data_IF_315395792465
#
_entry.id   IF_315395792465
#
_cell.length_a   1.000
_cell.length_b   1.000
_cell.length_c   1.000
_cell.angle_alpha   90.00
_cell.angle_beta   90.00
_cell.angle_gamma   90.00
#
_symmetry.space_group_name_H-M   'P 1'
#
loop_
_entity.id
_entity.type
_entity.pdbx_description
1 polymer ?
#
# COMPACT_ATOMS: atom_id res chain seq x y z
N UNK A 1 -16.72 -9.42 -8.73
CA UNK A 1 -16.25 -8.62 -7.78
C UNK A 1 -15.64 -7.31 -8.70
N UNK A 2 -15.44 -6.44 -8.64
CA UNK A 2 -14.91 -5.27 -9.11
C UNK A 2 -13.99 -4.28 -8.02
N UNK A 3 -12.83 -4.18 -8.80
CA UNK A 3 -11.74 -3.02 -7.83
C UNK A 3 -11.64 -1.84 -8.39
N UNK A 4 -12.33 -0.37 -8.05
CA UNK A 4 -11.98 0.49 -8.40
C UNK A 4 -10.57 0.63 -7.88
N UNK A 5 -9.44 0.78 -9.46
CA UNK A 5 -7.69 1.44 -9.48
C UNK A 5 -8.01 2.07 -10.64
N UNK A 6 -6.55 2.81 -9.34
CA UNK A 6 -5.94 4.08 -10.61
C UNK A 6 -4.50 3.49 -11.41
N UNK A 7 -4.04 2.93 -12.02
CA UNK A 7 -2.66 2.81 -12.06
C UNK A 7 -1.59 3.34 -11.55
N UNK A 8 -0.86 2.90 -10.77
CA UNK A 8 0.21 3.13 -10.11
C UNK A 8 0.19 3.72 -8.93
N UNK A 9 -1.51 3.79 -8.16
CA UNK A 9 -1.95 3.99 -7.13
C UNK A 9 -1.38 2.56 -5.72
N UNK A 10 -1.29 3.57 -5.06
CA UNK A 10 -0.19 2.32 -4.10
C UNK A 10 -1.42 0.82 -2.95
N UNK A 11 -2.54 2.13 -2.84
CA UNK A 11 -3.48 1.38 -2.03
C UNK A 11 -4.24 0.42 -3.15
N UNK A 12 -4.50 0.53 -3.87
CA UNK A 12 -5.22 -0.72 -5.09
C UNK A 12 -3.90 -1.64 -5.25
N UNK A 13 -3.11 -1.34 -5.27
CA UNK A 13 -1.62 -2.28 -5.13
C UNK A 13 -1.69 -3.37 -4.28
N UNK A 14 -1.84 -2.59 -3.11
CA UNK A 14 -2.03 -3.53 -1.86
C UNK A 14 -2.87 -4.44 -2.08
N UNK A 15 -4.21 -4.09 -2.48
CA UNK A 15 -5.32 -5.06 -2.35
C UNK A 15 -4.55 -5.83 -4.13
N UNK A 16 -4.47 -5.67 -4.69
CA UNK A 16 -4.38 -6.75 -6.12
C UNK A 16 -3.07 -7.89 -5.30
N UNK A 17 -2.19 -7.27 -5.29
CA UNK A 17 -1.25 -7.86 -4.32
C UNK A 17 -1.63 -8.69 -3.58
N UNK A 18 -2.64 -8.82 -2.55
CA UNK A 18 -3.21 -9.33 -1.48
C UNK A 18 -4.35 -10.32 -2.42
N UNK A 19 -5.24 -10.11 -2.85
CA UNK A 19 -5.71 -10.76 -4.22
C UNK A 19 -5.04 -11.87 -4.84
N UNK A 20 -3.77 -11.52 -5.33
CA UNK A 20 -3.03 -12.98 -6.24
C UNK A 20 -2.08 -13.62 -5.20
N UNK A 21 -1.66 -13.11 -4.20
CA UNK A 21 -1.57 -14.03 -3.02
C UNK A 21 -2.51 -15.27 -2.69
N UNK A 22 -3.67 -14.70 -3.18
CA UNK A 22 -5.24 -15.28 -2.45
C UNK A 22 -5.88 -15.97 -3.87
N UNK A 23 -4.69 -16.09 -4.76
CA UNK A 23 -5.65 -16.49 -6.44
C UNK A 23 -6.59 -16.01 -6.73
N UNK A 24 -7.28 -15.09 -5.95
CA UNK A 24 -8.25 -14.27 -6.29
C UNK A 24 -8.54 -13.37 -7.49
N UNK A 25 -9.32 -13.52 -8.52
CA UNK A 25 -8.96 -12.99 -9.33
C UNK A 25 -10.00 -11.73 -9.31
N UNK A 26 -10.04 -10.39 -9.19
CA UNK A 26 -10.71 -9.04 -9.37
C UNK A 26 -11.00 -8.37 -10.81
N UNK A 27 -12.19 -8.21 -11.18
CA UNK A 27 -12.37 -6.74 -12.12
C UNK A 27 -12.10 -5.67 -12.39
N UNK A 28 -10.46 -5.06 -12.93
CA UNK A 28 -10.16 -3.98 -12.51
C UNK A 28 -11.24 -2.69 -13.06
N UNK A 29 -11.59 -1.69 -12.34
CA UNK A 29 -12.46 -0.55 -12.99
C UNK A 29 -11.12 0.64 -12.64
N UNK A 30 -11.06 1.20 -13.91
CA UNK A 30 -10.29 1.87 -14.08
C UNK A 30 -10.71 3.80 -13.76
N UNK A 31 -10.63 4.30 -12.64
CA UNK A 31 -10.95 5.71 -12.09
C UNK A 31 -10.09 6.82 -12.43
N UNK A 32 -10.34 7.52 -13.34
CA UNK A 32 -9.37 8.51 -13.73
C UNK A 32 -9.47 9.56 -12.45
N UNK A 33 -8.55 9.62 -12.24
CA UNK A 33 -8.00 10.29 -10.77
C UNK A 33 -7.85 11.95 -11.39
N UNK A 34 -7.42 11.91 -12.66
CA UNK A 34 -7.08 13.78 -12.93
C UNK A 34 -8.23 14.04 -13.74
N UNK A 35 -9.66 13.51 -14.05
CA UNK A 35 -10.69 13.83 -14.44
C UNK A 35 -11.83 13.87 -13.46
N UNK A 36 -11.07 13.87 -11.89
CA UNK A 36 -12.04 13.77 -10.76
C UNK A 36 -12.94 12.24 -11.00
N UNK A 37 -13.26 11.66 -11.40
CA UNK A 37 -14.06 10.44 -11.60
C UNK A 37 -14.52 10.12 -10.11
N UNK A 38 -13.28 10.20 -9.05
CA UNK A 38 -13.56 9.59 -7.37
C UNK A 38 -14.35 10.74 -6.99
N UNK A 39 -14.91 12.00 -7.74
CA UNK A 39 -15.56 12.93 -6.84
C UNK A 39 -16.81 13.04 -7.70
N UNK A 40 -17.17 12.05 -8.49
CA UNK A 40 -18.34 12.23 -9.03
C UNK A 40 -19.63 11.82 -8.02
N UNK A 41 -21.22 12.14 -7.83
CA UNK A 41 -22.11 11.52 -7.43
C UNK A 41 -21.82 9.82 -6.94
N UNK A 42 -21.89 9.14 -8.21
CA UNK A 42 -22.02 7.89 -8.47
C UNK A 42 -20.99 7.14 -7.69
N UNK A 43 -19.64 7.92 -7.76
CA UNK A 43 -18.14 7.28 -6.99
C UNK A 43 -18.43 7.44 -5.40
N UNK A 44 -18.97 8.72 -5.08
CA UNK A 44 -19.38 9.14 -3.58
C UNK A 44 -20.28 7.88 -3.03
N UNK A 45 -21.58 8.14 -4.17
CA UNK A 45 -22.06 6.83 -3.37
C UNK A 45 -22.07 5.50 -2.83
N UNK A 46 -21.05 4.88 -3.69
CA UNK A 46 -20.08 3.89 -3.25
C UNK A 46 -19.13 4.03 -2.09
N UNK A 47 -17.83 5.45 -2.23
CA UNK A 47 -17.33 5.37 -1.10
C UNK A 47 -17.28 7.29 -0.69
N UNK A 48 -18.59 7.58 0.33
CA UNK A 48 -18.44 8.65 0.52
C UNK A 48 -16.80 9.85 0.74
N UNK A 49 -15.84 8.97 1.01
CA UNK A 49 -14.36 9.42 1.36
C UNK A 49 -14.06 9.86 -0.20
N UNK A 50 -14.57 9.83 -1.13
CA UNK A 50 -14.13 9.72 -2.70
C UNK A 50 -12.53 9.63 -2.91
N UNK A 51 -11.87 8.05 -2.44
CA UNK A 51 -10.81 7.74 -2.29
C UNK A 51 -10.89 5.95 -2.77
N UNK A 52 -10.01 6.01 -3.38
CA UNK A 52 -10.12 4.47 -3.89
C UNK A 52 -8.59 3.99 -3.21
N UNK A 53 -8.65 2.49 -3.28
CA UNK A 53 -9.54 1.35 -4.01
C UNK A 53 -11.14 1.46 -3.29
N UNK A 54 -11.78 1.38 -4.07
CA UNK A 54 -13.19 0.35 -3.35
C UNK A 54 -13.26 -0.78 -3.98
N UNK A 55 -14.08 -2.18 -3.19
CA UNK A 55 -14.15 -3.00 -3.93
C UNK A 55 -15.97 -3.13 -3.51
N UNK A 56 -16.49 -3.26 -4.83
CA UNK A 56 -17.54 -3.97 -5.45
C UNK A 56 -18.11 -5.54 -5.45
N UNK A 57 -19.45 -5.40 -4.75
CA UNK A 57 -19.04 -7.03 -4.59
C UNK A 57 -20.48 -7.27 -5.63
N UNK A 58 -20.73 -8.67 -6.11
CA UNK A 58 -21.50 -8.74 -6.91
C UNK A 58 -23.36 -7.99 -6.63
N UNK A 59 -23.21 -8.45 -5.35
CA UNK A 59 -24.66 -7.64 -4.89
C UNK A 59 -24.91 -6.32 -4.46
N UNK A 60 -23.90 -5.30 -5.06
CA UNK A 60 -24.14 -4.00 -5.31
C UNK A 60 -23.08 -3.47 -4.04
N UNK A 61 -23.07 -3.81 -3.02
CA UNK A 61 -22.22 -3.93 -1.64
C UNK A 61 -20.66 -3.03 -2.07
N UNK A 62 -20.29 -2.18 -1.84
CA UNK A 62 -18.93 -1.66 -1.97
C UNK A 62 -18.25 -1.68 -0.12
N UNK A 63 -17.08 -1.76 -0.20
CA UNK A 63 -16.22 -2.28 0.70
C UNK A 63 -15.15 -0.66 0.58
N UNK A 64 -14.94 0.01 1.54
CA UNK A 64 -13.46 0.51 0.75
C UNK A 64 -12.38 -0.06 2.08
N UNK A 65 -11.26 1.11 1.49
CA UNK A 65 -10.18 1.05 2.33
C UNK A 65 -8.83 0.09 2.60
N UNK A 66 -8.38 -0.20 2.36
CA UNK A 66 -7.37 -1.32 1.22
C UNK A 66 -7.23 -2.03 2.44
N UNK A 67 -7.19 -2.33 3.30
CA UNK A 67 -6.94 -3.34 4.60
C UNK A 67 -8.04 -4.36 5.05
N UNK A 68 -9.46 -3.12 4.83
CA UNK A 68 -10.39 -3.70 5.01
C UNK A 68 -11.07 -4.60 3.96
N UNK A 69 -10.87 -4.25 2.77
CA UNK A 69 -10.70 -4.88 1.66
C UNK A 69 -10.34 -6.71 1.94
N UNK A 70 -8.90 -6.21 2.42
CA UNK A 70 -7.74 -7.54 2.58
C UNK A 70 -8.75 -8.00 3.02
N UNK A 71 -9.05 -7.59 4.23
CA UNK A 71 -9.72 -8.72 4.92
C UNK A 71 -11.03 -9.58 4.95
N UNK A 72 -11.87 -8.85 4.34
CA UNK A 72 -13.06 -9.65 3.69
C UNK A 72 -12.42 -10.82 2.27
N UNK A 73 -11.47 -10.44 1.60
CA UNK A 73 -10.53 -11.33 0.89
C UNK A 73 -10.12 -12.39 1.58
N UNK A 74 -9.79 -12.24 2.92
CA UNK A 74 -9.47 -13.25 3.85
C UNK A 74 -10.56 -14.28 4.20
N UNK A 75 -11.58 -13.75 4.63
CA UNK A 75 -12.53 -14.12 5.11
C UNK A 75 -13.49 -15.29 4.39
N UNK A 76 -13.29 -14.72 3.15
CA UNK A 76 -13.60 -15.66 1.58
C UNK A 76 -12.89 -16.31 1.67
N UNK A 77 -11.15 -16.66 1.04
CA UNK A 77 -10.33 -17.07 1.18
C UNK A 77 -9.22 -17.65 1.70
N UNK A 78 -9.56 -18.11 3.18
CA UNK A 78 -8.72 -18.01 4.11
C UNK A 78 -7.17 -19.01 4.24
N UNK A 79 -6.81 -19.54 3.51
CA UNK A 79 -5.52 -20.01 2.95
C UNK A 79 -5.01 -19.05 1.39
N UNK A 80 -3.63 -18.62 1.42
CA UNK A 80 -2.82 -18.91 2.59
C UNK A 80 -3.40 -17.73 3.18
N UNK A 81 -3.31 -17.75 4.82
CA UNK A 81 -3.71 -17.07 6.13
C UNK A 81 -2.04 -16.49 5.98
N UNK A 82 -2.93 -14.89 5.71
CA UNK A 82 -2.01 -13.69 6.02
C UNK A 82 -2.28 -12.69 7.03
N UNK A 83 -3.39 -13.02 7.89
CA UNK A 83 -3.92 -12.19 8.85
C UNK A 83 -3.55 -12.85 10.23
N UNK A 84 -3.33 -14.48 10.22
CA UNK A 84 -3.29 -14.76 11.74
C UNK A 84 -4.31 -16.12 12.07
N UNK A 85 -3.35 -17.39 12.67
CA UNK A 85 -4.62 -18.30 12.46
C UNK A 85 -4.94 -18.87 14.12
N UNK A 86 -4.66 -17.82 14.81
CA UNK A 86 -4.83 -17.84 16.45
C UNK A 86 -5.52 -16.68 17.09
N UNK A 87 -5.64 -16.52 18.10
CA UNK A 87 -6.06 -15.33 18.44
C UNK A 87 -4.94 -14.75 18.97
N UNK A 88 -3.77 -15.22 19.11
CA UNK A 88 -2.48 -14.12 19.47
C UNK A 88 -2.09 -13.45 17.87
N UNK A 89 -1.76 -14.53 16.58
CA UNK A 89 -1.18 -14.14 15.71
C UNK A 89 -2.16 -13.13 15.25
N UNK A 90 -3.34 -12.88 15.41
CA UNK A 90 -4.27 -11.83 14.84
C UNK A 90 -4.45 -10.73 15.31
N UNK A 91 -3.93 -10.74 17.03
CA UNK A 91 -3.89 -9.47 17.43
C UNK A 91 -2.16 -9.02 17.20
N UNK A 92 -0.87 -9.59 16.79
CA UNK A 92 -0.11 -9.42 16.55
C UNK A 92 0.24 -8.91 15.02
N UNK A 93 -0.26 -10.03 14.15
CA UNK A 93 -0.18 -9.47 12.83
C UNK A 93 -1.30 -7.98 12.71
N UNK A 94 -2.09 -7.09 13.27
CA UNK A 94 -3.15 -6.59 13.44
C UNK A 94 -1.83 -5.36 13.57
N UNK A 95 -1.51 -5.78 15.16
CA UNK A 95 -0.66 -4.52 15.69
C UNK A 95 0.55 -4.43 14.96
N UNK A 96 1.03 -4.83 14.03
CA UNK A 96 2.09 -4.61 13.12
C UNK A 96 1.79 -3.93 11.91
N UNK A 97 0.86 -4.32 11.61
CA UNK A 97 0.17 -3.65 10.53
C UNK A 97 -0.01 -2.27 10.25
N UNK A 98 -0.65 -1.78 11.91
CA UNK A 98 -1.30 -0.83 12.36
C UNK A 98 0.17 0.38 12.58
N UNK A 99 1.00 -0.29 13.25
CA UNK A 99 2.22 0.65 13.41
C UNK A 99 2.41 1.34 11.72
N UNK A 100 2.75 0.15 10.93
CA UNK A 100 2.95 0.35 9.75
C UNK A 100 1.92 1.62 9.32
N UNK A 101 0.97 1.21 9.26
CA UNK A 101 -0.11 2.39 8.81
C UNK A 101 -0.12 4.03 9.46
N UNK A 102 0.27 3.64 10.54
CA UNK A 102 0.14 4.84 11.71
C UNK A 102 1.37 5.70 11.77
N UNK A 103 2.13 4.95 11.89
CA UNK A 103 3.49 5.60 11.85
C UNK A 103 4.36 5.96 10.97
N UNK A 104 4.37 4.37 9.77
CA UNK A 104 4.92 5.50 8.38
C UNK A 104 3.89 5.79 7.60
N UNK A 105 3.16 4.91 7.50
CA UNK A 105 2.43 5.72 5.97
C UNK A 105 1.64 7.28 5.98
N UNK A 106 1.45 7.09 7.42
CA UNK A 106 0.72 8.74 7.92
C UNK A 106 1.89 9.61 7.18
N UNK A 107 3.24 9.28 7.90
CA UNK A 107 4.28 10.63 7.79
C UNK A 107 4.60 10.25 6.00
N UNK A 108 4.60 9.35 5.23
CA UNK A 108 5.08 8.92 3.48
C UNK A 108 3.41 10.10 3.20
N UNK A 109 2.60 10.14 3.40
CA UNK A 109 1.09 10.50 2.67
C UNK A 109 1.65 12.06 3.67
N UNK A 110 2.01 12.23 4.64
CA UNK A 110 2.52 14.13 4.63
C UNK A 110 3.24 14.59 3.69
N UNK A 111 4.47 13.85 3.89
CA UNK A 111 5.80 13.72 2.62
C UNK A 111 5.14 14.34 1.26
N UNK A 112 4.30 13.18 1.07
CA UNK A 112 3.36 13.35 -0.15
C UNK A 112 2.81 14.41 -0.64
N UNK A 113 1.98 14.81 0.53
CA UNK A 113 1.01 16.23 0.38
C UNK A 113 2.05 17.27 0.00
N UNK A 114 2.48 17.59 0.89
CA UNK A 114 3.52 18.98 0.83
C UNK A 114 4.85 18.50 0.31
N UNK A 115 5.05 17.83 -1.14
CA UNK A 115 6.42 17.53 -1.69
C UNK A 115 5.62 18.24 -3.08
N UNK A 116 6.96 18.41 -3.77
CA UNK A 116 7.45 19.10 -5.10
C UNK A 116 5.68 18.32 -6.27
N UNK A 117 5.96 17.01 -6.11
CA UNK A 117 4.45 16.83 -7.39
C UNK A 117 3.68 17.19 -6.93
N UNK A 118 2.99 17.12 -5.56
CA UNK A 118 1.53 17.96 -5.56
C UNK A 118 1.49 19.41 -5.62
N UNK A 119 2.71 19.61 -4.89
CA UNK A 119 2.91 21.30 -4.90
C UNK A 119 2.51 21.80 -6.26
N UNK A 120 2.90 21.15 -6.91
CA UNK A 120 2.73 21.62 -8.98
C UNK A 120 1.39 21.33 -9.60
N UNK A 121 0.72 20.86 -8.62
CA UNK A 121 -0.56 20.75 -8.80
C UNK A 121 -1.56 21.57 -8.17
N UNK A 122 -1.16 22.23 -7.40
CA UNK A 122 -1.82 23.60 -7.25
C UNK A 122 -3.44 23.15 -6.28
N UNK A 123 -3.10 21.74 -5.53
CA UNK A 123 -4.02 21.47 -4.87
C UNK A 123 -4.66 21.91 -3.32
N UNK A 124 -3.65 22.04 -2.77
CA UNK A 124 -2.71 22.29 -1.64
C UNK A 124 -1.89 23.54 -1.19
N UNK A 125 -2.03 24.07 0.03
CA UNK A 125 -0.91 24.70 0.87
C UNK A 125 -0.11 24.48 1.08
N UNK A 126 1.00 24.19 0.40
CA UNK A 126 2.40 23.37 0.89
C UNK A 126 2.98 23.94 2.35
N UNK A 127 2.90 22.81 3.14
CA UNK A 127 3.63 23.45 4.78
C UNK A 127 5.02 22.56 4.68
N UNK A 128 5.90 23.10 4.03
CA UNK A 128 7.63 22.52 4.26
C UNK A 128 8.17 22.61 5.41
N UNK A 129 7.99 22.79 6.50
CA UNK A 129 8.40 22.24 7.59
C UNK A 129 7.44 20.92 8.34
N UNK A 130 6.37 20.44 7.89
CA UNK A 130 5.66 19.28 8.02
C UNK A 130 6.20 18.19 6.95
N UNK A 131 6.84 18.69 5.68
CA UNK A 131 7.11 17.85 4.95
C UNK A 131 8.98 17.42 5.56
N UNK A 132 9.33 18.21 6.04
CA UNK A 132 10.87 17.80 6.66
C UNK A 132 10.38 17.09 8.05
N UNK A 133 9.68 17.44 8.97
CA UNK A 133 9.51 16.42 9.99
C UNK A 133 9.28 15.21 9.62
N UNK A 134 8.65 15.35 8.76
CA UNK A 134 7.74 13.46 7.99
C UNK A 134 8.81 12.86 7.66
N UNK A 135 9.84 13.51 6.96
CA UNK A 135 11.08 12.63 6.04
C UNK A 135 12.35 12.43 7.27
N UNK A 136 12.01 12.68 8.21
CA UNK A 136 13.04 12.51 9.20
C UNK A 136 12.21 11.79 9.89
N UNK A 137 11.13 11.33 10.22
CA UNK A 137 10.25 10.21 11.19
C UNK A 137 10.32 9.12 9.89
N UNK A 138 10.22 9.08 8.79
CA UNK A 138 10.05 8.19 7.61
C UNK A 138 11.51 7.08 8.12
N UNK A 139 12.75 8.13 7.63
CA UNK A 139 14.06 7.51 7.63
C UNK A 139 14.29 6.79 9.29
N UNK A 140 14.18 7.49 10.49
CA UNK A 140 13.82 6.58 11.48
C UNK A 140 12.89 5.46 11.70
N UNK A 141 12.06 5.27 11.20
CA UNK A 141 11.40 3.84 10.59
C UNK A 141 11.77 3.08 10.41
N UNK A 142 12.90 3.55 9.01
CA UNK A 142 13.63 2.68 8.47
C UNK A 142 14.63 1.78 8.86
N UNK A 143 15.36 2.92 9.95
CA UNK A 143 16.26 2.49 10.67
C UNK A 143 15.84 1.55 11.90
N UNK A 144 14.86 1.60 12.81
CA UNK A 144 14.13 0.61 13.58
C UNK A 144 13.77 -0.35 12.49
N UNK A 145 12.92 -0.47 11.22
CA UNK A 145 12.69 -1.98 10.53
C UNK A 145 14.42 -2.55 10.36
N UNK A 146 15.26 -2.20 9.87
CA UNK A 146 16.28 -2.63 9.50
C UNK A 146 16.93 -3.33 10.81
N UNK A 147 16.94 -2.54 12.11
CA UNK A 147 17.16 -3.62 13.60
C UNK A 147 15.87 -4.67 14.05
N UNK A 148 14.85 -4.10 13.32
CA UNK A 148 14.24 -5.49 13.85
C UNK A 148 14.27 -6.61 12.83
N UNK A 149 14.56 -6.26 11.41
CA UNK A 149 15.01 -7.21 10.46
C UNK A 149 16.16 -8.29 10.37
N UNK A 150 17.18 -7.83 11.75
CA UNK A 150 18.41 -8.09 11.68
C UNK A 150 17.99 -9.66 12.66
N UNK A 151 16.85 -9.70 13.20
CA UNK A 151 16.23 -11.05 13.54
C UNK A 151 15.06 -11.77 13.27
N UNK A 152 14.29 -11.08 12.65
CA UNK A 152 13.16 -11.55 11.84
C UNK A 152 13.02 -11.45 10.30
N UNK A 153 12.36 -12.61 9.87
CA UNK A 153 12.47 -12.45 8.60
C UNK A 153 11.48 -11.79 7.96
N UNK A 154 10.26 -11.91 8.20
CA UNK A 154 9.37 -10.70 8.03
C UNK A 154 8.02 -9.88 9.24
N UNK A 155 7.48 -8.98 8.47
CA UNK A 155 6.96 -7.74 9.75
C UNK A 155 6.53 -8.29 10.85
N UNK A 156 6.00 -9.53 11.20
CA UNK A 156 5.53 -10.43 11.66
C UNK A 156 6.21 -11.53 12.39
N UNK A 157 7.44 -11.59 12.28
CA UNK A 157 8.43 -12.72 12.75
C UNK A 157 8.73 -13.61 11.29
N UNK A 158 8.19 -14.61 11.86
CA UNK A 158 8.52 -15.69 10.90
C UNK A 158 7.84 -16.02 9.18
N UNK A 159 6.78 -15.16 9.54
CA UNK A 159 5.66 -15.71 8.41
C UNK A 159 5.39 -14.40 7.60
N UNK A 160 5.19 -14.12 6.42
CA UNK A 160 4.40 -13.63 5.30
C UNK A 160 3.30 -13.05 5.75
N UNK A 161 3.08 -11.77 6.21
CA UNK A 161 1.52 -11.54 6.31
C UNK A 161 1.05 -10.23 5.68
N UNK A 162 -0.06 -9.64 6.18
CA UNK A 162 -0.50 -8.36 5.55
C UNK A 162 0.15 -7.20 5.49
N UNK A 163 1.00 -7.41 6.81
CA UNK A 163 1.93 -6.57 7.61
C UNK A 163 3.36 -6.47 6.55
N UNK A 164 3.60 -7.25 5.73
CA UNK A 164 4.61 -7.05 4.90
C UNK A 164 4.11 -6.93 3.35
N UNK A 165 3.13 -6.71 2.88
CA UNK A 165 2.24 -6.25 1.63
C UNK A 165 2.08 -4.88 2.12
N UNK A 166 1.84 -4.33 3.41
CA UNK A 166 1.68 -3.00 3.50
C UNK A 166 3.21 -1.91 3.12
N UNK A 167 3.85 -2.95 4.07
CA UNK A 167 5.02 -2.23 4.11
C UNK A 167 5.61 -2.34 2.38
N UNK A 168 5.89 -2.99 1.78
CA UNK A 168 6.71 -2.90 0.26
C UNK A 168 5.90 -1.92 -0.34
N UNK A 169 4.84 -2.10 -0.26
CA UNK A 169 3.62 -1.26 -1.05
C UNK A 169 3.95 -0.08 -0.28
N UNK A 170 4.24 0.71 0.86
CA UNK A 170 4.68 1.82 1.24
C UNK A 170 5.97 2.61 1.03
N UNK A 171 7.15 1.32 1.31
CA UNK A 171 8.79 2.13 0.44
C UNK A 171 8.47 2.16 -1.10
N UNK A 172 8.11 1.06 -2.10
CA UNK A 172 7.90 1.33 -3.18
C UNK A 172 7.48 2.94 -3.37
N UNK A 173 5.98 3.01 -3.14
CA UNK A 173 5.47 4.45 -2.90
C UNK A 173 6.66 5.98 -2.69
N UNK A 174 6.72 5.46 -1.41
CA UNK A 174 8.20 6.20 -1.15
C UNK A 174 9.12 6.49 -2.20
N UNK A 175 10.22 5.77 -2.58
CA UNK A 175 11.02 5.62 -3.32
C UNK A 175 10.64 6.39 -4.67
N UNK A 176 9.69 6.10 -5.27
CA UNK A 176 9.19 6.34 -6.53
C UNK A 176 8.44 7.57 -6.75
N UNK A 177 7.93 8.21 -5.81
CA UNK A 177 7.27 9.56 -5.82
C UNK A 177 7.29 10.25 -4.86
N UNK A 178 8.10 9.89 -3.78
CA UNK A 178 8.33 11.11 -2.50
C UNK A 178 9.58 11.38 -2.33
N UNK A 179 10.60 10.39 -3.36
CA UNK A 179 11.93 10.79 -2.48
C UNK A 179 12.67 10.56 -1.57
N UNK A 180 11.74 9.37 -0.61
CA UNK A 180 12.18 8.82 0.29
C UNK A 180 12.48 7.47 0.50
N UNK A 181 13.64 7.21 -0.71
CA UNK A 181 14.63 5.53 -0.21
C UNK A 181 14.86 5.24 0.92
N UNK A 182 15.03 3.67 1.47
CA UNK A 182 15.68 3.77 2.17
C UNK A 182 16.94 3.75 2.03
N UNK A 183 17.83 4.57 3.26
CA UNK A 183 19.22 4.73 2.85
C UNK A 183 19.91 2.82 2.82
N UNK A 184 21.36 3.16 1.79
CA UNK A 184 21.93 1.81 0.87
C UNK A 184 22.21 1.11 1.82
N UNK A 185 22.95 1.78 3.11
CA UNK A 185 23.40 0.89 4.23
C UNK A 185 22.15 0.00 4.94
N UNK A 186 21.16 0.23 5.02
CA UNK A 186 20.44 -0.33 5.75
C UNK A 186 20.16 -2.19 5.31
N UNK A 187 20.85 -2.79 5.25
CA UNK A 187 20.93 -3.96 4.54
C UNK A 187 19.79 -4.91 4.81
N UNK A 188 19.61 -5.06 6.35
CA UNK A 188 18.36 -6.19 6.45
C UNK A 188 17.13 -6.12 6.23
N UNK A 189 17.12 -4.40 5.92
CA UNK A 189 15.48 -3.65 5.18
C UNK A 189 15.99 -4.31 3.64
N UNK A 190 17.10 -3.98 3.18
CA UNK A 190 16.89 -4.03 1.91
C UNK A 190 16.85 -5.69 1.75
N UNK A 191 17.91 -6.59 2.76
CA UNK A 191 17.10 -7.80 2.20
C UNK A 191 15.77 -8.69 2.10
N UNK A 192 15.34 -7.87 2.99
CA UNK A 192 13.69 -8.17 3.15
C UNK A 192 12.99 -7.56 2.36
N UNK A 193 13.24 -6.30 1.95
CA UNK A 193 12.73 -5.92 0.34
C UNK A 193 12.70 -6.89 -0.47
N UNK A 194 14.17 -7.11 -1.09
CA UNK A 194 14.40 -8.39 -2.00
C UNK A 194 13.45 -9.41 -2.05
N UNK A 195 13.70 -9.96 -1.19
CA UNK A 195 13.43 -11.50 -0.93
C UNK A 195 11.39 -11.38 -0.87
N UNK A 196 10.65 -9.89 -0.38
CA UNK A 196 9.63 -9.48 -0.77
C UNK A 196 8.83 -9.57 -1.97
N UNK A 197 9.78 -8.59 -2.95
CA UNK A 197 9.66 -8.11 -4.01
C UNK A 197 9.96 -9.27 -5.27
N UNK A 198 10.26 -10.40 -5.09
CA UNK A 198 10.38 -11.54 -5.49
C UNK A 198 9.39 -12.49 -5.76
N UNK A 199 8.35 -12.95 -4.43
CA UNK A 199 6.98 -12.84 -4.50
C UNK A 199 6.57 -12.78 -5.90
N UNK A 200 5.39 -13.89 -6.44
CA UNK A 200 5.02 -14.09 -7.58
C UNK A 200 3.94 -12.77 -7.96
N UNK A 201 2.98 -12.39 -6.99
CA UNK A 201 2.06 -11.79 -6.46
C UNK A 201 2.61 -9.98 -6.64
N UNK A 202 4.13 -10.08 -6.46
CA UNK A 202 4.53 -8.65 -6.61
C UNK A 202 5.06 -8.05 -8.11
N UNK A 203 5.56 -9.41 -8.20
CA UNK A 203 5.73 -9.69 -9.91
C UNK A 203 4.74 -9.39 -10.77
N UNK A 204 3.30 -9.85 -10.47
CA UNK A 204 2.41 -9.45 -11.31
C UNK A 204 2.00 -8.13 -10.71
N UNK A 205 2.18 -7.38 -9.94
CA UNK A 205 1.72 -5.75 -9.65
C UNK A 205 3.09 -5.25 -9.01
N UNK A 206 3.65 -4.67 -10.45
CA UNK A 206 4.63 -3.59 -10.16
C UNK A 206 4.64 -3.18 -9.55
N UNK A 207 5.65 -1.89 -8.50
CA UNK A 207 5.44 -0.22 -8.37
C UNK A 207 5.89 0.04 -9.88
N UNK A 208 5.24 1.28 -10.06
CA UNK A 208 4.76 1.92 -11.25
C UNK A 208 4.53 3.39 -10.94
N UNK A 209 5.19 4.20 -11.68
CA UNK A 209 5.38 5.53 -11.38
C UNK A 209 3.94 5.89 -12.33
N UNK A 210 2.97 6.51 -11.61
CA UNK A 210 1.52 6.99 -12.44
C UNK A 210 2.11 7.95 -13.68
N UNK A 211 1.47 7.85 -14.83
CA UNK A 211 1.90 8.55 -16.19
C UNK A 211 2.91 8.14 -16.96
N UNK A 212 3.52 6.97 -16.68
CA UNK A 212 4.91 6.35 -17.74
C UNK A 212 4.20 5.53 -18.42
N UNK A 213 3.36 5.17 -19.31
CA UNK A 213 3.20 4.24 -19.56
C UNK A 213 4.44 2.64 -19.87
N UNK A 214 3.82 1.83 -19.07
CA UNK A 214 4.48 0.82 -19.49
C UNK A 214 5.18 0.76 -21.02
N UNK A 215 6.50 0.25 -21.54
CA UNK A 215 7.16 0.14 -22.60
C UNK A 215 5.76 -1.25 -22.99
N UNK A 216 5.30 -0.66 -24.52
CA UNK A 216 4.62 -1.37 -25.02
C UNK A 216 5.80 -2.39 -26.14
N UNK A 217 5.18 -3.68 -25.26
CA UNK A 217 6.31 -4.59 -25.96
C UNK A 217 5.35 -5.19 -27.00
N UNK A 218 6.02 -4.65 -28.13
CA UNK A 218 5.78 -5.17 -29.60
C UNK A 218 6.07 -6.61 -29.79
#
# INVERSE_FOLDING_TARGET
>A
MKLYDFKGAPNPRRVKIFAAEKGIELELVHTDMQKREHKTDEFLAKNPSGKIPVLELDDGRCISESVAISRYLEAIEPEPNLFGRDAYELGHFEARNRQIELELWTQIGTSWVNGPIVGAMGLFDQIPDAKKASDKNVNRYYERLDSEFATSQYVAGDRYSIGDISLVTAIDFATTLVDLKPAEDLEHLWRWHAEVSARPALLLHPATVPGRGAPTTD
#
